data_IF_276332756690
#
_entry.id   IF_276332756690
#
_cell.length_a   1.000
_cell.length_b   1.000
_cell.length_c   1.000
_cell.angle_alpha   90.00
_cell.angle_beta   90.00
_cell.angle_gamma   90.00
#
_symmetry.space_group_name_H-M   'P 1'
#
loop_
_entity.id
_entity.type
_entity.pdbx_description
1 polymer ?
#
# COMPACT_ATOMS: atom_id res chain seq x y z
N UNK A 1 -6.54 27.07 2.66
CA UNK A 1 -6.49 25.68 2.02
C UNK A 1 -6.51 25.80 0.50
N UNK A 2 -5.39 25.60 -0.30
CA UNK A 2 -5.35 25.62 -1.45
C UNK A 2 -6.43 24.98 -2.26
N UNK A 3 -6.71 25.52 -3.24
CA UNK A 3 -7.54 24.76 -4.39
C UNK A 3 -6.67 23.99 -5.50
N UNK A 4 -5.64 23.57 -5.08
CA UNK A 4 -4.77 22.87 -5.99
C UNK A 4 -5.25 20.96 -5.58
N UNK A 5 -5.91 20.89 -4.20
CA UNK A 5 -5.88 19.40 -3.40
C UNK A 5 -7.65 18.92 -4.24
N UNK A 6 -8.13 19.68 -5.41
CA UNK A 6 -9.22 19.52 -5.63
C UNK A 6 -9.40 18.84 -7.23
N UNK A 7 -8.28 18.87 -8.03
CA UNK A 7 -8.08 18.33 -9.85
C UNK A 7 -7.55 16.79 -9.68
N UNK A 8 -7.38 16.26 -8.57
CA UNK A 8 -7.21 14.77 -8.92
C UNK A 8 -8.47 14.06 -8.25
N UNK A 9 -9.36 13.34 -8.26
CA UNK A 9 -10.68 12.86 -8.42
C UNK A 9 -9.67 11.40 -8.49
N UNK A 10 -8.78 10.85 -7.97
CA UNK A 10 -8.05 9.30 -8.10
C UNK A 10 -9.44 8.53 -8.60
N UNK A 11 -9.68 7.86 -9.73
CA UNK A 11 -10.48 6.79 -10.10
C UNK A 11 -9.76 5.90 -9.28
N UNK A 12 -10.21 4.90 -8.58
CA UNK A 12 -9.57 3.13 -7.99
C UNK A 12 -9.50 2.45 -9.63
N UNK A 13 -8.65 1.80 -10.19
CA UNK A 13 -8.88 1.00 -11.08
C UNK A 13 -9.86 -0.20 -10.78
N UNK A 14 -10.34 -0.12 -12.15
CA UNK A 14 -11.44 -1.20 -11.55
C UNK A 14 -10.84 -2.51 -11.13
N UNK A 15 -9.65 -2.83 -11.69
CA UNK A 15 -8.99 -4.01 -10.97
C UNK A 15 -8.34 -4.15 -9.74
N UNK A 16 -8.23 -2.91 -9.31
CA UNK A 16 -7.54 -2.53 -7.91
C UNK A 16 -9.22 -2.93 -7.01
N UNK A 17 -10.19 -1.99 -7.21
CA UNK A 17 -11.37 -2.00 -7.01
C UNK A 17 -12.13 -3.57 -6.43
N UNK A 18 -12.10 -4.73 -7.78
CA UNK A 18 -12.08 -6.22 -7.77
C UNK A 18 -11.54 -6.40 -5.94
N UNK A 19 -10.25 -5.96 -6.89
CA UNK A 19 -9.28 -7.01 -5.31
C UNK A 19 -10.00 -6.26 -4.35
N UNK A 20 -9.88 -5.31 -3.52
CA UNK A 20 -10.68 -4.86 -2.46
C UNK A 20 -11.86 -5.50 -2.03
N UNK A 21 -12.43 -5.20 -2.99
CA UNK A 21 -14.05 -6.38 -2.85
C UNK A 21 -13.87 -7.24 -2.71
N UNK A 22 -12.36 -8.30 -2.84
CA UNK A 22 -12.31 -9.58 -2.50
C UNK A 22 -11.38 -9.79 -1.09
N UNK A 23 -10.77 -8.81 -0.49
CA UNK A 23 -10.32 -8.61 0.44
C UNK A 23 -11.16 -8.81 1.68
N UNK A 24 -10.96 -9.47 2.86
CA UNK A 24 -11.68 -9.75 4.15
C UNK A 24 -12.29 -7.83 4.34
N UNK A 25 -13.19 -7.80 5.18
CA UNK A 25 -13.49 -6.67 5.08
C UNK A 25 -12.71 -5.73 6.27
N UNK A 26 -12.19 -6.20 7.21
CA UNK A 26 -10.98 -5.19 7.78
C UNK A 26 -10.34 -4.93 7.53
N UNK A 27 -9.06 -5.75 6.01
CA UNK A 27 -8.52 -5.25 5.39
C UNK A 27 -8.41 -4.26 4.32
N UNK A 28 -9.95 -4.28 3.51
CA UNK A 28 -10.57 -3.57 2.73
C UNK A 28 -10.67 -2.13 2.98
N UNK A 29 -11.12 -2.36 4.24
CA UNK A 29 -11.69 -0.91 4.80
C UNK A 29 -10.29 -0.02 5.27
N UNK A 30 -9.29 -1.21 5.49
CA UNK A 30 -7.95 -0.44 6.06
C UNK A 30 -7.20 0.40 4.79
N UNK A 31 -7.32 -0.59 4.12
CA UNK A 31 -6.47 -0.45 2.55
C UNK A 31 -7.46 0.99 1.75
N UNK A 32 -8.60 1.25 1.85
CA UNK A 32 -9.20 2.01 1.46
C UNK A 32 -8.86 3.21 1.93
N UNK A 33 -8.57 3.72 3.32
CA UNK A 33 -8.70 4.59 4.17
C UNK A 33 -7.12 5.12 3.84
N UNK A 34 -6.05 4.04 3.76
CA UNK A 34 -4.58 4.43 3.46
C UNK A 34 -5.17 4.72 1.74
N UNK A 35 -5.79 5.02 0.78
CA UNK A 35 -5.49 5.34 -0.56
C UNK A 35 -6.13 6.58 -0.08
N UNK A 36 -6.76 7.05 0.55
CA UNK A 36 -7.16 8.40 0.93
C UNK A 36 -6.33 9.26 1.35
N UNK A 37 -5.39 8.75 1.76
CA UNK A 37 -4.44 9.51 2.08
C UNK A 37 -4.30 9.43 3.79
N UNK A 38 -5.09 8.83 4.64
CA UNK A 38 -5.32 8.63 6.24
C UNK A 38 -3.85 7.58 6.14
N UNK A 39 -3.74 8.00 7.66
CA UNK A 39 -2.62 6.98 8.54
C UNK A 39 -3.45 5.89 8.69
N UNK A 40 -2.13 4.65 8.38
CA UNK A 40 -2.70 3.89 9.35
C UNK A 40 -2.41 3.60 10.83
N UNK A 41 -2.88 2.70 11.67
CA UNK A 41 -2.67 3.19 13.46
C UNK A 41 -2.07 1.54 13.26
N UNK A 42 -1.52 1.53 14.46
CA UNK A 42 -0.76 0.25 14.99
C UNK A 42 -1.64 -0.76 15.09
N UNK A 43 -2.79 -0.72 14.96
CA UNK A 43 -3.95 -2.17 15.04
C UNK A 43 -4.20 -2.28 14.25
N UNK A 44 -4.37 -1.22 12.96
CA UNK A 44 -4.70 -1.56 11.23
C UNK A 44 -3.68 -2.46 10.88
N UNK A 45 -1.89 -1.77 11.36
CA UNK A 45 -0.74 -2.25 10.72
C UNK A 45 -0.63 -4.08 11.43
N UNK A 46 -1.25 -4.00 12.40
CA UNK A 46 -1.20 -5.86 12.91
C UNK A 46 -2.06 -6.55 12.56
N UNK A 47 -3.54 -5.98 11.86
CA UNK A 47 -4.49 -6.37 10.81
C UNK A 47 -3.16 -7.22 9.85
N UNK A 48 -2.78 -6.54 9.05
CA UNK A 48 -2.20 -6.49 7.58
C UNK A 48 -0.95 -7.21 8.01
N UNK A 49 -0.76 -7.16 8.87
CA UNK A 49 0.76 -8.08 9.15
C UNK A 49 0.00 -9.53 9.76
N UNK A 50 -0.49 -9.36 9.96
CA UNK A 50 -1.28 -11.37 10.03
C UNK A 50 -1.84 -11.48 8.50
N UNK A 51 -1.37 -10.62 7.70
CA UNK A 51 -2.14 -11.59 6.20
C UNK A 51 -0.84 -12.10 5.39
N UNK A 52 -0.28 -13.18 6.06
CA UNK A 52 0.41 -13.80 5.69
C UNK A 52 0.22 -15.53 5.27
N UNK A 53 -0.67 -15.98 5.65
CA UNK A 53 -0.72 -17.54 5.03
C UNK A 53 -1.44 -17.22 4.15
N UNK A 54 -1.66 -18.79 3.38
CA UNK A 54 -1.84 -19.45 2.55
C UNK A 54 -3.37 -19.14 1.99
N UNK A 55 -4.25 -18.89 3.20
CA UNK A 55 -5.58 -18.65 3.08
C UNK A 55 -6.05 -17.34 3.32
N UNK A 56 -4.56 -16.24 3.08
CA UNK A 56 -4.99 -15.05 3.18
C UNK A 56 -4.67 -14.05 1.65
N UNK A 57 -4.99 -15.31 0.42
CA UNK A 57 -4.20 -14.70 -0.56
C UNK A 57 -5.10 -13.27 -1.36
N UNK A 58 -6.36 -13.55 -0.96
CA UNK A 58 -7.25 -11.99 -1.14
C UNK A 58 -6.73 -10.72 -0.82
N UNK A 59 -6.76 -10.84 0.30
CA UNK A 59 -6.37 -9.68 1.41
C UNK A 59 -4.81 -9.96 1.16
N UNK A 60 -3.97 -10.22 0.93
CA UNK A 60 -2.25 -10.26 0.83
C UNK A 60 -2.19 -9.81 -0.78
N UNK A 61 -3.35 -10.10 -1.64
CA UNK A 61 -2.96 -9.26 -3.12
C UNK A 61 -3.60 -8.16 -3.15
N UNK A 62 -4.32 -7.53 -2.42
CA UNK A 62 -5.13 -6.60 -2.24
C UNK A 62 -4.14 -5.47 -1.74
N UNK A 63 -3.25 -5.79 -0.68
CA UNK A 63 -2.35 -4.94 -0.01
C UNK A 63 -0.89 -4.85 -0.67
N UNK A 64 -0.64 -5.38 -1.56
CA UNK A 64 0.18 -5.55 -2.69
C UNK A 64 -0.25 -4.52 -3.78
N UNK A 65 -1.21 -4.52 -3.55
CA UNK A 65 -1.73 -4.06 -5.49
C UNK A 65 -1.96 -2.53 -4.68
N UNK A 66 -2.47 -1.70 -3.48
CA UNK A 66 -2.62 -0.93 -2.90
C UNK A 66 -1.10 -0.07 -2.64
N UNK A 67 -0.40 -0.96 -2.05
CA UNK A 67 1.04 -0.58 -1.77
C UNK A 67 1.76 0.23 -3.05
N UNK A 68 1.74 -1.20 -4.33
CA UNK A 68 2.11 -0.38 -5.37
C UNK A 68 1.58 1.07 -6.22
N UNK A 69 0.27 1.66 -6.02
CA UNK A 69 -0.42 2.48 -6.44
C UNK A 69 0.15 3.72 -5.28
N UNK A 70 0.32 3.32 -4.08
CA UNK A 70 0.96 4.28 -3.12
C UNK A 70 2.16 4.76 -3.11
N UNK A 71 3.00 3.77 -4.00
CA UNK A 71 4.45 3.50 -4.24
C UNK A 71 5.00 4.44 -5.08
N UNK A 72 3.59 3.62 -6.48
CA UNK A 72 3.54 4.61 -7.77
C UNK A 72 3.12 6.15 -7.76
N UNK A 73 2.18 6.65 -6.86
CA UNK A 73 1.36 8.29 -6.64
C UNK A 73 3.00 9.09 -5.74
N UNK A 74 3.27 7.88 -5.05
CA UNK A 74 4.94 8.91 -4.39
C UNK A 74 6.16 9.27 -5.78
N UNK A 75 6.44 8.07 -6.54
CA UNK A 75 7.81 7.91 -6.48
C UNK A 75 7.45 7.68 -8.79
N UNK A 76 6.74 7.75 -8.75
CA UNK A 76 6.49 6.76 -10.50
C UNK A 76 6.87 6.08 -10.79
N UNK A 77 7.45 5.75 -11.97
CA UNK A 77 8.29 4.14 -12.05
C UNK A 77 9.64 4.19 -11.84
N UNK A 78 10.10 5.35 -11.28
CA UNK A 78 11.85 5.85 -11.14
C UNK A 78 11.87 4.45 -10.05
N UNK A 79 13.04 4.13 -10.05
CA UNK A 79 14.21 3.19 -9.16
C UNK A 79 15.08 3.88 -8.41
N UNK A 80 15.59 4.56 -7.59
CA UNK A 80 17.03 4.81 -7.05
C UNK A 80 17.52 3.35 -6.74
N UNK A 81 18.98 4.15 -6.54
CA UNK A 81 20.30 2.80 -6.05
C UNK A 81 21.34 3.73 -5.09
N UNK A 82 21.48 3.10 -4.51
CA UNK A 82 22.82 3.66 -3.53
C UNK A 82 24.14 2.37 -4.07
N UNK A 83 25.19 3.09 -4.28
CA UNK A 83 26.53 2.60 -4.03
C UNK A 83 26.97 2.61 -2.76
N UNK A 84 27.04 1.76 -1.84
CA UNK A 84 27.82 1.40 -0.83
C UNK A 84 28.75 0.49 -0.36
N UNK A 85 29.87 0.76 0.24
CA UNK A 85 31.13 0.11 0.64
C UNK A 85 30.90 -0.02 2.40
N UNK A 86 30.15 -1.60 2.15
CA UNK A 86 30.22 -2.14 3.75
C UNK A 86 31.94 -2.99 4.07
N UNK A 87 32.43 -2.29 4.91
CA UNK A 87 33.67 -2.45 5.08
C UNK A 87 33.22 -3.63 7.09
N UNK A 88 33.81 -4.66 7.18
CA UNK A 88 33.53 -5.22 7.91
C UNK A 88 34.65 -6.22 8.34
N UNK A 89 35.19 -5.44 9.96
CA UNK A 89 36.63 -5.52 10.43
C UNK A 89 36.59 -7.51 10.97
N UNK A 90 35.33 -7.52 11.55
CA UNK A 90 35.34 -8.72 11.75
C UNK A 90 33.55 -9.56 11.72
N UNK A 91 33.48 -10.68 11.87
CA UNK A 91 31.92 -11.61 11.59
C UNK A 91 30.98 -10.73 12.52
#
# INVERSE_FOLDING_TARGET
MNKVNQQVSNFIPAELQNLLDSASSSVSQILSNALFGNEISEDDGTVLFSCRDNEKVTDRSAIFAVADILRRRRNGDYVTFVVNRNINFTN
#
